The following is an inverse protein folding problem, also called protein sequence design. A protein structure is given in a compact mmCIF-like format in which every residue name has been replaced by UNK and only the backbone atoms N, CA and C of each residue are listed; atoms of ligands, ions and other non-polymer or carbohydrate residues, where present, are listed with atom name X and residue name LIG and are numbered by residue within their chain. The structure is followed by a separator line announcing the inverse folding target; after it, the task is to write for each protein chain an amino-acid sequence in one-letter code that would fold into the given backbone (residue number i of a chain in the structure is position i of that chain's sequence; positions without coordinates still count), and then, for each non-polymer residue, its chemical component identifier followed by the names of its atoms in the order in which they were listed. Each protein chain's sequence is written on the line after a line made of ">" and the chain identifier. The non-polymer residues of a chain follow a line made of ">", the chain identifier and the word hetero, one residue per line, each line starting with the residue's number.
data_IF_345469700004
#
_entry.id   IF_345469700004
#
_cell.length_a   1.000
_cell.length_b   1.000
_cell.length_c   1.000
_cell.angle_alpha   90.00
_cell.angle_beta   90.00
_cell.angle_gamma   90.00
#
_symmetry.space_group_name_H-M   'P 1'
#
loop_
_entity.id
_entity.type
_entity.pdbx_description
1 polymer ?
2 non-polymer ?
3 water ?
#
# COMPACT_ATOMS: atom_id res chain seq x y z
N UNK A 1 -28.97 -17.62 34.70
CA UNK A 1 -28.57 -16.35 34.02
C UNK A 1 -27.74 -16.70 32.80
N UNK A 2 -27.58 -18.00 32.54
CA UNK A 2 -26.82 -18.44 31.37
C UNK A 2 -27.80 -18.48 30.21
N UNK A 3 -27.32 -18.05 29.05
CA UNK A 3 -28.14 -18.05 27.86
C UNK A 3 -27.10 -18.16 26.78
N UNK A 4 -26.73 -19.40 26.49
CA UNK A 4 -25.75 -19.70 25.46
C UNK A 4 -26.03 -18.85 24.22
N UNK A 5 -24.97 -18.26 23.66
CA UNK A 5 -25.10 -17.42 22.49
C UNK A 5 -25.28 -18.17 21.18
N UNK A 6 -24.18 -18.36 20.47
CA UNK A 6 -24.20 -19.02 19.20
C UNK A 6 -24.78 -18.12 18.09
N UNK A 7 -23.89 -17.76 17.17
CA UNK A 7 -24.24 -16.97 15.98
C UNK A 7 -23.92 -17.98 14.86
N UNK A 8 -24.12 -17.58 13.60
CA UNK A 8 -23.87 -18.51 12.51
C UNK A 8 -22.41 -18.98 12.33
N UNK A 9 -22.26 -20.31 12.36
CA UNK A 9 -20.96 -20.98 12.16
C UNK A 9 -21.02 -21.76 10.85
N UNK A 10 -20.29 -21.25 9.85
CA UNK A 10 -20.25 -21.85 8.54
C UNK A 10 -18.97 -22.67 8.39
N UNK A 11 -18.85 -23.39 7.29
CA UNK A 11 -17.68 -24.23 7.06
C UNK A 11 -17.00 -23.95 5.74
N UNK A 12 -15.71 -23.63 5.82
CA UNK A 12 -14.90 -23.36 4.65
C UNK A 12 -14.34 -24.70 4.27
N UNK A 13 -14.70 -25.18 3.09
CA UNK A 13 -14.19 -26.48 2.65
C UNK A 13 -12.82 -26.30 2.01
N UNK A 14 -12.08 -27.40 1.86
CA UNK A 14 -10.77 -27.36 1.22
C UNK A 14 -10.98 -26.80 -0.17
N UNK A 15 -12.01 -27.32 -0.84
CA UNK A 15 -12.37 -26.92 -2.20
C UNK A 15 -12.68 -25.43 -2.27
N UNK A 16 -13.43 -24.93 -1.31
CA UNK A 16 -13.73 -23.52 -1.34
C UNK A 16 -12.51 -22.69 -1.10
N UNK A 17 -11.65 -23.10 -0.17
CA UNK A 17 -10.42 -22.37 0.13
C UNK A 17 -9.57 -22.24 -1.13
N UNK A 18 -9.39 -23.35 -1.83
CA UNK A 18 -8.59 -23.38 -3.06
C UNK A 18 -9.19 -22.41 -4.07
N UNK A 19 -10.50 -22.27 -4.05
CA UNK A 19 -11.21 -21.39 -4.96
C UNK A 19 -10.90 -19.92 -4.65
N UNK A 20 -10.92 -19.58 -3.36
CA UNK A 20 -10.64 -18.24 -2.87
C UNK A 20 -9.22 -17.87 -3.27
N UNK A 21 -8.30 -18.82 -3.16
CA UNK A 21 -6.90 -18.60 -3.52
C UNK A 21 -6.73 -18.30 -5.02
N UNK A 22 -7.44 -19.04 -5.88
CA UNK A 22 -7.37 -18.83 -7.33
C UNK A 22 -7.92 -17.46 -7.69
N UNK A 23 -9.05 -17.10 -7.09
CA UNK A 23 -9.71 -15.83 -7.35
C UNK A 23 -8.92 -14.60 -6.97
N UNK A 24 -8.30 -14.62 -5.80
CA UNK A 24 -7.55 -13.47 -5.40
C UNK A 24 -6.26 -13.41 -6.20
N UNK A 25 -5.73 -14.59 -6.57
CA UNK A 25 -4.52 -14.61 -7.39
C UNK A 25 -4.78 -14.00 -8.74
N UNK A 26 -5.87 -14.43 -9.40
CA UNK A 26 -6.24 -13.92 -10.72
C UNK A 26 -6.59 -12.44 -10.68
N UNK A 27 -7.11 -11.97 -9.55
CA UNK A 27 -7.51 -10.57 -9.42
C UNK A 27 -6.46 -9.60 -8.97
N UNK A 28 -5.79 -9.92 -7.87
CA UNK A 28 -4.79 -9.05 -7.26
C UNK A 28 -3.38 -9.60 -7.32
N UNK A 29 -3.21 -10.80 -7.86
CA UNK A 29 -1.89 -11.40 -7.98
C UNK A 29 -1.32 -11.96 -6.67
N UNK A 30 -2.08 -11.80 -5.60
CA UNK A 30 -1.68 -12.27 -4.28
C UNK A 30 -1.71 -13.79 -4.18
N UNK A 31 -0.60 -14.34 -3.69
CA UNK A 31 -0.46 -15.77 -3.51
C UNK A 31 -0.67 -16.06 -2.02
N UNK A 32 -1.76 -16.76 -1.67
CA UNK A 32 -2.06 -17.10 -0.27
C UNK A 32 -1.49 -18.43 0.14
N UNK A 33 -1.19 -18.57 1.43
CA UNK A 33 -0.64 -19.81 1.98
C UNK A 33 -1.72 -20.56 2.75
N UNK A 34 -1.53 -21.87 2.90
CA UNK A 34 -2.50 -22.70 3.62
C UNK A 34 -2.61 -22.38 5.09
N UNK A 35 -1.64 -21.64 5.63
CA UNK A 35 -1.68 -21.30 7.05
C UNK A 35 -2.43 -20.00 7.30
N UNK A 36 -2.96 -19.39 6.24
CA UNK A 36 -3.77 -18.18 6.37
C UNK A 36 -5.27 -18.50 6.30
N UNK A 37 -5.60 -19.79 6.18
CA UNK A 37 -6.99 -20.19 6.06
C UNK A 37 -7.91 -19.84 7.20
N UNK A 38 -7.40 -19.89 8.43
CA UNK A 38 -8.25 -19.56 9.57
C UNK A 38 -8.53 -18.06 9.53
N UNK A 39 -7.52 -17.31 9.08
CA UNK A 39 -7.62 -15.87 8.95
C UNK A 39 -8.60 -15.54 7.83
N UNK A 40 -8.44 -16.21 6.69
CA UNK A 40 -9.33 -16.01 5.54
C UNK A 40 -10.76 -16.28 5.96
N UNK A 41 -10.96 -17.35 6.72
CA UNK A 41 -12.28 -17.69 7.18
C UNK A 41 -12.89 -16.61 8.06
N UNK A 42 -12.15 -16.18 9.07
CA UNK A 42 -12.66 -15.17 9.99
C UNK A 42 -13.02 -13.85 9.37
N UNK A 43 -12.29 -13.43 8.35
CA UNK A 43 -12.56 -12.17 7.67
C UNK A 43 -13.66 -12.23 6.59
N UNK A 44 -13.75 -13.38 5.92
CA UNK A 44 -14.73 -13.58 4.87
C UNK A 44 -16.12 -14.00 5.37
N UNK A 45 -16.22 -14.67 6.53
CA UNK A 45 -17.55 -15.05 7.04
C UNK A 45 -18.37 -13.82 7.31
N UNK A 46 -17.71 -12.73 7.66
CA UNK A 46 -18.42 -11.49 7.90
C UNK A 46 -19.13 -10.96 6.66
N UNK A 47 -18.66 -11.35 5.48
CA UNK A 47 -19.26 -10.94 4.21
C UNK A 47 -20.46 -11.83 4.00
N UNK A 48 -20.27 -13.11 4.27
CA UNK A 48 -21.35 -14.07 4.12
C UNK A 48 -22.53 -13.62 4.94
N UNK A 49 -22.28 -13.31 6.21
CA UNK A 49 -23.33 -12.86 7.12
C UNK A 49 -24.01 -11.60 6.64
N UNK A 50 -23.23 -10.56 6.36
CA UNK A 50 -23.78 -9.27 5.91
C UNK A 50 -24.66 -9.44 4.66
N UNK A 51 -24.32 -10.39 3.80
CA UNK A 51 -25.07 -10.64 2.58
C UNK A 51 -26.16 -11.71 2.78
N UNK A 52 -26.21 -12.31 3.97
CA UNK A 52 -27.22 -13.31 4.25
C UNK A 52 -27.02 -14.69 3.62
N UNK A 53 -25.78 -15.06 3.35
CA UNK A 53 -25.47 -16.35 2.77
C UNK A 53 -24.99 -17.25 3.88
N UNK A 54 -25.08 -18.54 3.70
CA UNK A 54 -24.59 -19.46 4.72
C UNK A 54 -23.81 -20.54 4.01
N UNK A 55 -23.37 -20.21 2.80
CA UNK A 55 -22.68 -21.16 1.96
C UNK A 55 -21.58 -20.40 1.24
N UNK A 56 -20.35 -20.88 1.37
CA UNK A 56 -19.21 -20.24 0.72
C UNK A 56 -19.27 -20.44 -0.77
N UNK A 57 -19.93 -21.52 -1.18
CA UNK A 57 -20.08 -21.81 -2.60
C UNK A 57 -20.94 -20.77 -3.27
N UNK A 58 -21.98 -20.32 -2.60
CA UNK A 58 -22.87 -19.29 -3.16
C UNK A 58 -22.18 -17.93 -3.22
N UNK A 59 -21.37 -17.63 -2.21
CA UNK A 59 -20.63 -16.36 -2.16
C UNK A 59 -19.64 -16.22 -3.34
N UNK A 60 -18.87 -17.28 -3.56
CA UNK A 60 -17.87 -17.33 -4.61
C UNK A 60 -18.49 -17.28 -5.99
N UNK A 61 -19.72 -17.75 -6.12
CA UNK A 61 -20.42 -17.72 -7.40
C UNK A 61 -20.88 -16.31 -7.76
N UNK A 62 -21.38 -15.57 -6.77
CA UNK A 62 -21.83 -14.19 -7.01
C UNK A 62 -20.63 -13.34 -7.43
N UNK A 63 -19.45 -13.70 -6.91
CA UNK A 63 -18.20 -13.02 -7.20
C UNK A 63 -17.71 -13.38 -8.61
N UNK A 64 -17.70 -14.67 -8.91
CA UNK A 64 -17.27 -15.18 -10.21
C UNK A 64 -18.23 -14.76 -11.31
N UNK A 65 -19.51 -14.70 -10.99
CA UNK A 65 -20.47 -14.30 -11.98
C UNK A 65 -20.22 -12.85 -12.36
N UNK A 66 -20.35 -11.96 -11.37
CA UNK A 66 -20.25 -10.52 -11.60
C UNK A 66 -18.86 -9.90 -11.36
N UNK A 67 -17.95 -10.04 -12.33
CA UNK A 67 -16.59 -9.53 -12.21
C UNK A 67 -16.38 -8.04 -11.90
N UNK A 68 -17.45 -7.26 -11.88
CA UNK A 68 -17.32 -5.84 -11.61
C UNK A 68 -18.05 -5.36 -10.37
N UNK A 69 -18.58 -6.26 -9.56
CA UNK A 69 -19.30 -5.81 -8.38
C UNK A 69 -18.42 -5.14 -7.32
N UNK A 70 -19.06 -4.32 -6.46
CA UNK A 70 -18.40 -3.63 -5.34
C UNK A 70 -17.96 -4.63 -4.25
N UNK A 71 -18.53 -5.84 -4.31
CA UNK A 71 -18.21 -6.89 -3.37
C UNK A 71 -16.77 -7.38 -3.63
N UNK A 72 -16.31 -7.24 -4.87
CA UNK A 72 -14.96 -7.65 -5.23
C UNK A 72 -13.99 -6.87 -4.40
N UNK A 73 -14.35 -5.64 -4.07
CA UNK A 73 -13.49 -4.79 -3.25
C UNK A 73 -13.43 -5.24 -1.80
N UNK A 74 -14.56 -5.68 -1.27
CA UNK A 74 -14.62 -6.17 0.09
C UNK A 74 -13.80 -7.46 0.21
N UNK A 75 -13.84 -8.27 -0.83
CA UNK A 75 -13.12 -9.53 -0.93
C UNK A 75 -11.60 -9.28 -0.88
N UNK A 76 -11.17 -8.33 -1.70
CA UNK A 76 -9.78 -7.93 -1.80
C UNK A 76 -9.26 -7.35 -0.47
N UNK A 77 -10.03 -6.44 0.11
CA UNK A 77 -9.65 -5.82 1.37
C UNK A 77 -9.44 -6.84 2.47
N UNK A 78 -10.18 -7.93 2.40
CA UNK A 78 -10.13 -9.00 3.39
C UNK A 78 -8.87 -9.84 3.32
N UNK A 79 -8.28 -9.95 2.13
CA UNK A 79 -7.11 -10.79 1.94
C UNK A 79 -5.78 -10.14 1.72
N UNK A 80 -5.70 -8.82 1.80
CA UNK A 80 -4.41 -8.19 1.64
C UNK A 80 -3.69 -8.19 3.00
N UNK A 81 -2.38 -7.92 2.97
CA UNK A 81 -1.53 -7.82 4.15
C UNK A 81 -0.94 -6.42 4.10
N UNK A 82 -1.31 -5.60 5.08
CA UNK A 82 -0.92 -4.20 5.14
C UNK A 82 0.13 -3.76 6.16
N UNK A 83 0.89 -4.69 6.73
CA UNK A 83 1.90 -4.34 7.72
C UNK A 83 2.85 -3.24 7.22
N UNK A 84 2.97 -2.16 7.98
CA UNK A 84 3.81 -1.04 7.60
C UNK A 84 4.19 -0.25 8.83
N UNK A 85 5.00 0.79 8.65
CA UNK A 85 5.47 1.64 9.74
C UNK A 85 6.04 2.95 9.21
N UNK A 86 6.08 3.98 10.04
CA UNK A 86 6.64 5.26 9.63
C UNK A 86 8.14 5.07 9.56
N UNK A 87 8.77 5.59 8.50
CA UNK A 87 10.20 5.49 8.28
C UNK A 87 10.78 4.06 8.29
N UNK A 88 10.04 3.13 7.69
CA UNK A 88 10.47 1.74 7.59
C UNK A 88 11.62 1.81 6.57
N UNK A 89 12.64 0.95 6.70
CA UNK A 89 13.82 0.95 5.83
C UNK A 89 14.30 2.40 5.64
N UNK A 90 14.54 3.01 6.79
CA UNK A 90 14.93 4.42 6.92
C UNK A 90 16.12 4.93 6.13
N UNK A 91 16.94 4.01 5.65
CA UNK A 91 18.10 4.36 4.87
C UNK A 91 17.68 4.96 3.54
N UNK A 92 16.45 4.70 3.11
CA UNK A 92 15.96 5.21 1.84
C UNK A 92 15.71 6.69 1.84
N UNK A 93 15.34 7.22 3.01
CA UNK A 93 15.03 8.63 3.12
C UNK A 93 16.17 9.63 2.86
N UNK A 94 17.40 9.35 3.38
CA UNK A 94 18.53 10.26 3.13
C UNK A 94 18.88 10.20 1.62
N UNK A 95 18.65 9.05 1.00
CA UNK A 95 18.91 8.89 -0.42
C UNK A 95 17.91 9.73 -1.25
N UNK A 96 16.64 9.67 -0.87
CA UNK A 96 15.60 10.40 -1.56
C UNK A 96 15.87 11.90 -1.48
N UNK A 97 16.18 12.40 -0.28
CA UNK A 97 16.45 13.82 -0.06
C UNK A 97 17.63 14.30 -0.90
N UNK A 98 18.63 13.44 -1.03
CA UNK A 98 19.87 13.65 -1.79
C UNK A 98 19.50 13.85 -3.27
N UNK A 99 18.75 12.89 -3.80
CA UNK A 99 18.27 12.87 -5.18
C UNK A 99 17.41 14.13 -5.49
N UNK A 100 16.47 14.43 -4.60
CA UNK A 100 15.58 15.57 -4.75
C UNK A 100 16.35 16.89 -4.78
N UNK A 101 17.34 17.01 -3.89
CA UNK A 101 18.16 18.21 -3.83
C UNK A 101 18.74 18.53 -5.20
N UNK A 102 19.04 17.52 -5.99
CA UNK A 102 19.56 17.78 -7.33
C UNK A 102 18.44 18.11 -8.29
N UNK A 103 17.75 17.10 -8.79
CA UNK A 103 16.68 17.28 -9.76
C UNK A 103 15.73 18.47 -9.48
N UNK A 104 16.06 19.64 -10.03
CA UNK A 104 15.17 20.79 -9.86
C UNK A 104 14.08 20.80 -10.90
N UNK A 105 12.98 21.46 -10.55
CA UNK A 105 11.81 21.49 -11.39
C UNK A 105 10.87 20.77 -10.43
N UNK A 106 9.81 20.16 -10.92
CA UNK A 106 8.94 19.47 -9.99
C UNK A 106 9.43 18.07 -9.67
N UNK A 107 9.68 17.81 -8.40
CA UNK A 107 10.11 16.50 -7.97
C UNK A 107 8.83 15.73 -7.65
N UNK A 108 8.60 14.64 -8.39
CA UNK A 108 7.40 13.86 -8.24
C UNK A 108 7.71 12.44 -7.82
N UNK A 109 6.99 11.95 -6.82
CA UNK A 109 7.20 10.63 -6.29
C UNK A 109 5.92 9.83 -6.29
N UNK A 110 6.03 8.55 -6.62
CA UNK A 110 4.91 7.62 -6.62
C UNK A 110 5.18 6.54 -5.55
N UNK A 111 4.30 6.44 -4.57
CA UNK A 111 4.40 5.39 -3.56
C UNK A 111 3.37 4.37 -4.05
N UNK A 112 3.82 3.28 -4.68
CA UNK A 112 2.97 2.22 -5.26
C UNK A 112 2.24 1.27 -4.30
N UNK A 113 2.56 1.30 -3.02
CA UNK A 113 1.88 0.46 -2.04
C UNK A 113 1.88 1.25 -0.76
N UNK A 114 0.97 2.21 -0.67
CA UNK A 114 0.85 3.13 0.46
C UNK A 114 0.36 2.59 1.79
N UNK A 115 -0.46 1.54 1.73
CA UNK A 115 -1.08 0.95 2.90
C UNK A 115 -1.83 2.05 3.65
N UNK A 116 -1.68 2.10 4.98
CA UNK A 116 -2.38 3.11 5.78
C UNK A 116 -1.76 4.51 5.77
N UNK A 117 -0.86 4.75 4.82
CA UNK A 117 -0.26 6.07 4.67
C UNK A 117 1.10 6.37 5.28
N UNK A 118 1.63 5.47 6.09
CA UNK A 118 2.90 5.71 6.73
C UNK A 118 4.02 5.97 5.75
N UNK A 119 4.12 5.18 4.69
CA UNK A 119 5.18 5.38 3.71
C UNK A 119 5.03 6.73 2.98
N UNK A 120 3.84 7.02 2.39
CA UNK A 120 3.73 8.32 1.72
C UNK A 120 3.95 9.54 2.63
N UNK A 121 3.55 9.44 3.90
CA UNK A 121 3.75 10.57 4.79
C UNK A 121 5.22 10.65 5.18
N UNK A 122 5.91 9.53 5.23
CA UNK A 122 7.32 9.57 5.54
C UNK A 122 8.02 10.32 4.42
N UNK A 123 7.64 10.02 3.17
CA UNK A 123 8.19 10.65 1.98
C UNK A 123 7.91 12.14 2.00
N UNK A 124 6.67 12.53 2.34
CA UNK A 124 6.29 13.93 2.40
C UNK A 124 7.11 14.72 3.44
N UNK A 125 7.28 14.13 4.61
CA UNK A 125 8.05 14.75 5.70
C UNK A 125 9.52 14.94 5.28
N UNK A 126 10.09 13.93 4.62
CA UNK A 126 11.46 13.97 4.14
C UNK A 126 11.65 15.08 3.09
N UNK A 127 10.70 15.20 2.19
CA UNK A 127 10.73 16.21 1.14
C UNK A 127 10.48 17.61 1.70
N UNK A 128 9.55 17.74 2.64
CA UNK A 128 9.26 19.02 3.27
C UNK A 128 10.50 19.54 4.01
N UNK A 129 11.21 18.63 4.66
CA UNK A 129 12.45 18.96 5.41
C UNK A 129 13.60 19.33 4.48
N UNK A 130 13.74 18.58 3.39
CA UNK A 130 14.81 18.76 2.42
C UNK A 130 14.59 19.91 1.45
N UNK A 131 13.40 20.00 0.92
CA UNK A 131 13.08 21.02 -0.05
C UNK A 131 12.30 22.18 0.50
N UNK A 132 11.61 21.96 1.61
CA UNK A 132 10.79 23.00 2.20
C UNK A 132 9.39 22.85 1.67
N UNK A 133 8.39 23.35 2.39
CA UNK A 133 7.00 23.26 1.96
C UNK A 133 6.66 24.44 1.06
N UNK A 134 6.74 24.22 -0.24
CA UNK A 134 6.44 25.30 -1.13
C UNK A 134 5.75 24.67 -2.30
N UNK A 135 4.62 25.25 -2.69
CA UNK A 135 3.82 24.76 -3.82
C UNK A 135 4.62 24.72 -5.12
N UNK A 136 4.43 23.66 -5.88
CA UNK A 136 5.15 23.52 -7.14
C UNK A 136 6.51 22.85 -7.08
N UNK A 137 7.12 22.73 -5.91
CA UNK A 137 8.44 22.09 -5.82
C UNK A 137 8.45 20.57 -5.85
N UNK A 138 7.43 19.94 -5.27
CA UNK A 138 7.35 18.48 -5.21
C UNK A 138 5.95 18.04 -4.91
N UNK A 139 5.64 16.80 -5.23
CA UNK A 139 4.32 16.29 -4.95
C UNK A 139 4.43 14.78 -4.83
N UNK A 140 3.60 14.17 -3.97
CA UNK A 140 3.60 12.73 -3.75
C UNK A 140 2.24 12.12 -4.13
N UNK A 141 2.27 11.11 -4.98
CA UNK A 141 1.08 10.40 -5.41
C UNK A 141 1.18 9.04 -4.70
N UNK A 142 0.12 8.59 -4.04
CA UNK A 142 0.14 7.33 -3.32
C UNK A 142 -1.07 6.46 -3.68
N UNK A 143 -0.84 5.17 -3.89
CA UNK A 143 -1.95 4.30 -4.23
C UNK A 143 -1.83 2.96 -3.57
N UNK A 144 -2.92 2.21 -3.59
CA UNK A 144 -2.97 0.89 -3.02
C UNK A 144 -4.21 0.27 -3.62
N UNK A 145 -4.31 -1.04 -3.62
CA UNK A 145 -5.48 -1.73 -4.14
C UNK A 145 -6.61 -1.82 -3.08
N UNK A 146 -6.22 -1.64 -1.83
CA UNK A 146 -7.11 -1.75 -0.67
C UNK A 146 -7.66 -0.37 -0.30
N UNK A 147 -8.99 -0.28 -0.37
CA UNK A 147 -9.73 0.94 -0.06
C UNK A 147 -9.93 1.23 1.45
N UNK A 148 -9.85 0.19 2.30
CA UNK A 148 -9.97 0.37 3.75
C UNK A 148 -8.73 1.12 4.28
N UNK A 149 -7.54 0.66 3.88
CA UNK A 149 -6.30 1.32 4.29
C UNK A 149 -6.15 2.72 3.68
N UNK A 150 -6.64 2.91 2.45
CA UNK A 150 -6.58 4.21 1.77
C UNK A 150 -7.42 5.28 2.49
N UNK A 151 -8.56 4.86 3.05
CA UNK A 151 -9.45 5.77 3.76
C UNK A 151 -8.79 6.20 5.08
N UNK A 152 -8.08 5.28 5.72
CA UNK A 152 -7.36 5.60 6.95
C UNK A 152 -6.19 6.53 6.59
N UNK A 153 -5.55 6.24 5.46
CA UNK A 153 -4.45 7.06 4.97
C UNK A 153 -4.98 8.48 4.75
N UNK A 154 -6.10 8.58 4.06
CA UNK A 154 -6.70 9.87 3.82
C UNK A 154 -7.06 10.65 5.10
N UNK A 155 -7.40 9.96 6.18
CA UNK A 155 -7.74 10.66 7.42
C UNK A 155 -6.50 11.19 8.11
N UNK A 156 -5.37 10.50 7.92
CA UNK A 156 -4.12 10.91 8.51
C UNK A 156 -4.05 10.90 10.02
N UNK A 157 -4.85 10.07 10.66
CA UNK A 157 -4.84 9.98 12.12
C UNK A 157 -4.02 8.79 12.55
N UNK A 158 -3.15 8.98 13.53
CA UNK A 158 -2.31 7.93 14.05
C UNK A 158 -2.19 8.10 15.54
N UNK A 159 -1.71 7.06 16.21
CA UNK A 159 -1.50 7.14 17.65
C UNK A 159 -0.08 7.61 17.79
N UNK A 160 0.15 8.47 18.78
CA UNK A 160 1.47 9.03 19.06
C UNK A 160 2.63 8.01 19.25
N UNK A 161 2.32 6.78 19.64
CA UNK A 161 3.37 5.79 19.82
C UNK A 161 3.87 5.27 18.47
N UNK A 162 3.04 5.40 17.43
CA UNK A 162 3.42 4.97 16.09
C UNK A 162 4.46 5.92 15.49
N UNK A 163 4.67 7.05 16.16
CA UNK A 163 5.59 8.06 15.71
C UNK A 163 6.89 8.15 16.47
N UNK A 164 7.32 7.05 17.07
CA UNK A 164 8.58 7.04 17.81
C UNK A 164 9.81 7.39 16.98
N UNK A 165 9.74 7.19 15.67
CA UNK A 165 10.85 7.49 14.75
C UNK A 165 10.98 8.95 14.31
N UNK A 166 10.02 9.81 14.69
CA UNK A 166 10.08 11.23 14.32
C UNK A 166 10.80 12.06 15.37
N UNK A 167 11.41 13.15 14.94
CA UNK A 167 12.10 13.99 15.89
C UNK A 167 11.05 14.88 16.51
N UNK A 168 11.36 15.55 17.63
CA UNK A 168 10.38 16.45 18.26
C UNK A 168 10.00 17.59 17.30
N UNK A 169 10.92 17.95 16.39
CA UNK A 169 10.69 18.99 15.40
C UNK A 169 9.66 18.53 14.32
N UNK A 170 9.81 17.32 13.82
CA UNK A 170 8.88 16.84 12.82
C UNK A 170 7.51 16.70 13.39
N UNK A 171 7.43 16.23 14.64
CA UNK A 171 6.16 16.05 15.32
C UNK A 171 5.40 17.38 15.42
N UNK A 172 6.11 18.40 15.86
CA UNK A 172 5.57 19.76 16.03
C UNK A 172 5.19 20.42 14.70
N UNK A 173 6.04 20.28 13.71
CA UNK A 173 5.81 20.87 12.41
C UNK A 173 4.74 20.23 11.55
N UNK A 174 4.62 18.91 11.59
CA UNK A 174 3.69 18.20 10.71
C UNK A 174 2.44 17.55 11.27
N UNK A 175 2.26 17.60 12.60
CA UNK A 175 1.12 16.96 13.26
C UNK A 175 0.45 17.82 14.31
N UNK A 176 -0.80 17.47 14.60
CA UNK A 176 -1.59 18.15 15.64
C UNK A 176 -1.92 17.07 16.64
N UNK A 177 -1.65 17.31 17.91
CA UNK A 177 -1.92 16.33 18.95
C UNK A 177 -3.33 16.44 19.48
N UNK A 178 -3.87 15.30 19.90
CA UNK A 178 -5.24 15.25 20.41
C UNK A 178 -5.31 15.39 21.90
N UNK A 179 -6.49 15.77 22.38
CA UNK A 179 -6.76 15.97 23.81
C UNK A 179 -8.14 15.39 24.14
N UNK A 180 -8.34 15.12 25.43
CA UNK A 180 -9.61 14.59 25.90
C UNK A 180 -9.82 13.14 25.55
N UNK A 181 -10.96 12.79 24.92
CA UNK A 181 -11.26 11.40 24.54
C UNK A 181 -10.23 10.83 23.56
N UNK A 182 -10.07 11.53 22.43
CA UNK A 182 -9.14 11.12 21.40
C UNK A 182 -7.80 11.82 21.57
N UNK A 183 -7.10 11.41 22.61
CA UNK A 183 -5.78 11.91 22.94
C UNK A 183 -4.89 10.70 22.81
N UNK A 184 -3.58 10.94 22.67
CA UNK A 184 -2.64 9.84 22.45
C UNK A 184 -2.70 9.62 20.94
N UNK A 185 -3.51 10.46 20.31
CA UNK A 185 -3.75 10.47 18.87
C UNK A 185 -3.21 11.80 18.33
N UNK A 186 -2.81 11.78 17.07
CA UNK A 186 -2.31 12.97 16.38
C UNK A 186 -2.89 12.88 14.97
N UNK A 187 -2.92 14.01 14.26
CA UNK A 187 -3.41 14.02 12.89
C UNK A 187 -2.42 14.79 12.04
N UNK A 188 -2.18 14.33 10.82
CA UNK A 188 -1.26 15.01 9.90
C UNK A 188 -1.83 16.40 9.63
N UNK A 189 -0.99 17.40 9.64
CA UNK A 189 -1.48 18.74 9.38
C UNK A 189 -1.91 18.85 7.94
N UNK A 190 -3.04 19.50 7.73
CA UNK A 190 -3.61 19.74 6.41
C UNK A 190 -2.58 20.30 5.45
N UNK A 191 -1.70 21.16 5.94
CA UNK A 191 -0.66 21.75 5.10
C UNK A 191 0.19 20.68 4.48
N UNK A 192 0.58 19.67 5.26
CA UNK A 192 1.39 18.61 4.68
C UNK A 192 0.51 17.66 3.88
N UNK A 193 -0.71 17.42 4.34
CA UNK A 193 -1.61 16.50 3.63
C UNK A 193 -1.94 16.95 2.22
N UNK A 194 -1.92 18.26 1.96
CA UNK A 194 -2.20 18.79 0.61
C UNK A 194 -1.16 18.40 -0.43
N UNK A 195 0.01 17.97 0.00
CA UNK A 195 1.06 17.57 -0.92
C UNK A 195 1.02 16.10 -1.32
N UNK A 196 0.07 15.33 -0.78
CA UNK A 196 -0.01 13.94 -1.20
C UNK A 196 -1.44 13.63 -1.66
N UNK A 197 -1.52 12.92 -2.78
CA UNK A 197 -2.78 12.56 -3.37
C UNK A 197 -2.88 11.05 -3.30
N UNK A 198 -4.02 10.54 -2.82
CA UNK A 198 -4.24 9.10 -2.68
C UNK A 198 -5.20 8.60 -3.75
N UNK A 199 -4.91 7.43 -4.31
CA UNK A 199 -5.77 6.83 -5.33
C UNK A 199 -5.64 5.30 -5.30
N UNK A 200 -6.66 4.57 -5.73
CA UNK A 200 -6.58 3.13 -5.71
C UNK A 200 -6.10 2.70 -7.08
N UNK A 201 -5.08 1.87 -7.09
CA UNK A 201 -4.53 1.38 -8.34
C UNK A 201 -4.12 -0.06 -8.06
N UNK A 202 -4.58 -0.96 -8.92
CA UNK A 202 -4.26 -2.38 -8.79
C UNK A 202 -3.03 -2.55 -9.68
N UNK A 203 -1.94 -2.98 -9.11
CA UNK A 203 -0.71 -3.14 -9.87
C UNK A 203 -0.78 -4.12 -11.05
N UNK A 204 -1.75 -5.04 -11.04
CA UNK A 204 -1.87 -5.97 -12.16
C UNK A 204 -2.55 -5.38 -13.40
N UNK A 205 -2.93 -4.11 -13.36
CA UNK A 205 -3.55 -3.47 -14.53
C UNK A 205 -2.46 -3.46 -15.59
N UNK A 206 -2.87 -3.52 -16.85
CA UNK A 206 -1.91 -3.47 -17.93
C UNK A 206 -1.60 -2.01 -18.22
N UNK A 207 -2.39 -1.13 -17.59
CA UNK A 207 -2.20 0.31 -17.73
C UNK A 207 -2.62 1.02 -16.46
N UNK A 208 -1.71 1.81 -15.92
CA UNK A 208 -1.92 2.59 -14.70
C UNK A 208 -2.34 4.04 -14.96
N UNK A 209 -3.38 4.47 -14.25
CA UNK A 209 -3.90 5.83 -14.33
C UNK A 209 -3.13 6.71 -13.38
N UNK A 210 -1.83 6.84 -13.58
CA UNK A 210 -1.02 7.63 -12.66
C UNK A 210 -0.33 8.79 -13.35
N UNK A 211 -0.19 9.93 -12.65
CA UNK A 211 0.46 11.13 -13.17
C UNK A 211 1.99 11.07 -13.32
N UNK A 212 2.49 10.15 -14.14
CA UNK A 212 3.93 10.00 -14.35
C UNK A 212 4.41 10.87 -15.49
N UNK A 213 5.70 10.87 -15.83
CA UNK A 213 6.81 10.12 -15.24
C UNK A 213 7.18 10.60 -13.85
N UNK A 214 7.89 9.76 -13.12
CA UNK A 214 8.26 10.09 -11.76
C UNK A 214 9.75 10.12 -11.60
N UNK A 215 10.21 10.93 -10.64
CA UNK A 215 11.63 10.98 -10.35
C UNK A 215 11.98 9.78 -9.47
N UNK A 216 11.01 9.27 -8.72
CA UNK A 216 11.24 8.13 -7.83
C UNK A 216 9.96 7.35 -7.64
N UNK A 217 10.07 6.03 -7.64
CA UNK A 217 8.92 5.18 -7.42
C UNK A 217 9.30 4.25 -6.27
N UNK A 218 8.46 4.23 -5.23
CA UNK A 218 8.63 3.38 -4.06
C UNK A 218 7.71 2.17 -4.25
N UNK A 219 8.29 0.99 -4.34
CA UNK A 219 7.50 -0.20 -4.49
C UNK A 219 8.08 -1.16 -3.49
N UNK A 220 7.84 -0.87 -2.22
CA UNK A 220 8.38 -1.68 -1.15
C UNK A 220 7.42 -2.62 -0.46
N UNK A 221 7.93 -3.82 -0.20
CA UNK A 221 7.22 -4.87 0.51
C UNK A 221 5.84 -5.25 0.01
N UNK A 222 5.70 -5.42 -1.29
CA UNK A 222 4.43 -5.81 -1.91
C UNK A 222 4.70 -6.89 -2.95
N UNK A 223 5.82 -6.76 -3.65
CA UNK A 223 6.21 -7.72 -4.66
C UNK A 223 6.34 -9.09 -4.01
N UNK A 224 6.53 -9.09 -2.69
CA UNK A 224 6.69 -10.31 -1.91
C UNK A 224 5.42 -11.21 -1.92
N UNK A 225 4.27 -10.62 -2.23
CA UNK A 225 3.01 -11.36 -2.26
C UNK A 225 2.68 -11.88 -3.66
N UNK A 226 3.50 -11.52 -4.64
CA UNK A 226 3.30 -11.91 -6.02
C UNK A 226 4.33 -12.93 -6.45
N UNK A 227 4.09 -13.59 -7.58
CA UNK A 227 5.07 -14.55 -8.09
C UNK A 227 5.99 -13.83 -9.07
N UNK A 228 6.98 -14.55 -9.60
CA UNK A 228 7.95 -13.95 -10.51
C UNK A 228 7.44 -13.44 -11.85
N UNK A 229 6.47 -14.12 -12.45
CA UNK A 229 5.95 -13.65 -13.74
C UNK A 229 5.23 -12.33 -13.49
N UNK A 230 4.39 -12.35 -12.46
CA UNK A 230 3.62 -11.20 -12.05
C UNK A 230 4.57 -10.04 -11.73
N UNK A 231 5.60 -10.33 -10.94
CA UNK A 231 6.59 -9.32 -10.59
C UNK A 231 7.28 -8.72 -11.80
N UNK A 232 7.70 -9.56 -12.74
CA UNK A 232 8.38 -9.06 -13.93
C UNK A 232 7.43 -8.18 -14.77
N UNK A 233 6.17 -8.58 -14.86
CA UNK A 233 5.19 -7.81 -15.63
C UNK A 233 5.07 -6.42 -15.09
N UNK A 234 4.96 -6.29 -13.78
CA UNK A 234 4.83 -4.99 -13.14
C UNK A 234 6.07 -4.15 -13.33
N UNK A 235 7.25 -4.73 -13.06
CA UNK A 235 8.49 -3.99 -13.22
C UNK A 235 8.65 -3.41 -14.61
N UNK A 236 8.28 -4.16 -15.64
CA UNK A 236 8.40 -3.64 -17.00
C UNK A 236 7.43 -2.47 -17.22
N UNK A 237 6.33 -2.44 -16.48
CA UNK A 237 5.41 -1.33 -16.60
C UNK A 237 5.94 -0.09 -15.89
N UNK A 238 6.83 -0.27 -14.92
CA UNK A 238 7.39 0.87 -14.20
C UNK A 238 8.37 1.62 -15.11
N UNK A 239 8.97 0.90 -16.05
CA UNK A 239 9.99 1.45 -16.94
C UNK A 239 9.67 2.78 -17.63
N UNK A 240 8.53 2.89 -18.32
CA UNK A 240 8.15 4.12 -19.00
C UNK A 240 7.71 5.20 -18.00
N UNK A 241 7.43 4.78 -16.76
CA UNK A 241 6.97 5.71 -15.74
C UNK A 241 8.09 6.41 -14.99
N UNK A 242 9.33 6.01 -15.25
CA UNK A 242 10.50 6.64 -14.62
C UNK A 242 11.16 7.70 -15.51
N UNK A 243 11.47 8.87 -14.94
CA UNK A 243 12.17 9.93 -15.68
C UNK A 243 13.57 9.38 -15.88
N UNK A 244 14.32 9.85 -16.89
CA UNK A 244 15.69 9.39 -17.18
C UNK A 244 16.64 9.03 -16.03
N UNK A 245 16.83 9.90 -15.06
CA UNK A 245 17.71 9.55 -13.97
C UNK A 245 16.96 9.23 -12.66
N UNK A 246 15.77 8.67 -12.80
CA UNK A 246 14.93 8.34 -11.66
C UNK A 246 15.35 7.13 -10.85
N UNK A 247 14.79 7.02 -9.65
CA UNK A 247 15.07 5.95 -8.68
C UNK A 247 13.89 5.03 -8.43
N UNK A 248 14.16 3.73 -8.31
CA UNK A 248 13.10 2.77 -7.98
C UNK A 248 13.51 2.14 -6.66
N UNK A 249 12.73 2.37 -5.62
CA UNK A 249 13.06 1.82 -4.32
C UNK A 249 12.33 0.53 -4.09
N UNK A 250 13.06 -0.54 -3.77
CA UNK A 250 12.44 -1.84 -3.50
C UNK A 250 12.49 -2.16 -2.01
N UNK A 251 11.76 -3.18 -1.59
CA UNK A 251 11.74 -3.60 -0.19
C UNK A 251 13.01 -4.34 0.17
N UNK A 252 13.30 -4.45 1.46
CA UNK A 252 14.52 -5.10 1.93
C UNK A 252 14.90 -6.45 1.30
N UNK A 253 13.92 -7.29 1.03
CA UNK A 253 14.20 -8.62 0.48
C UNK A 253 13.96 -8.78 -1.01
N UNK A 254 13.64 -7.68 -1.69
CA UNK A 254 13.36 -7.74 -3.12
C UNK A 254 14.58 -7.40 -3.97
N UNK A 255 14.77 -8.13 -5.06
CA UNK A 255 15.88 -7.88 -5.99
C UNK A 255 15.29 -7.78 -7.39
N UNK A 256 15.08 -6.55 -7.86
CA UNK A 256 14.49 -6.27 -9.17
C UNK A 256 15.36 -6.51 -10.38
N UNK A 257 16.64 -6.17 -10.25
CA UNK A 257 17.60 -6.33 -11.32
C UNK A 257 17.53 -7.72 -11.93
N UNK A 258 17.35 -8.73 -11.07
CA UNK A 258 17.30 -10.13 -11.51
C UNK A 258 16.02 -10.49 -12.28
N UNK A 259 15.08 -9.55 -12.34
CA UNK A 259 13.83 -9.76 -13.05
C UNK A 259 13.91 -9.06 -14.41
N UNK A 260 14.32 -7.79 -14.41
CA UNK A 260 14.48 -7.08 -15.68
C UNK A 260 15.83 -6.39 -15.63
N UNK A 261 16.62 -6.59 -16.69
CA UNK A 261 17.96 -6.01 -16.78
C UNK A 261 18.03 -4.52 -17.08
N UNK A 262 16.90 -3.94 -17.46
CA UNK A 262 16.83 -2.52 -17.75
C UNK A 262 17.01 -1.73 -16.43
N UNK A 263 17.04 -2.45 -15.30
CA UNK A 263 17.21 -1.83 -13.98
C UNK A 263 18.54 -2.25 -13.42
N UNK A 264 19.20 -1.34 -12.71
CA UNK A 264 20.51 -1.58 -12.13
C UNK A 264 20.59 -1.05 -10.70
N UNK A 265 21.26 -1.79 -9.82
CA UNK A 265 21.38 -1.41 -8.40
C UNK A 265 22.29 -0.20 -8.23
N UNK A 266 21.91 0.69 -7.32
CA UNK A 266 22.68 1.90 -7.06
C UNK A 266 22.92 2.16 -5.57
N UNK A 267 22.17 1.48 -4.70
CA UNK A 267 22.31 1.70 -3.27
C UNK A 267 21.52 0.68 -2.47
N UNK A 268 21.27 0.93 -1.19
CA UNK A 268 20.50 -0.02 -0.39
C UNK A 268 19.11 -0.25 -0.98
N UNK A 269 19.00 -1.29 -1.81
CA UNK A 269 17.78 -1.69 -2.50
C UNK A 269 17.18 -0.59 -3.35
N UNK A 270 18.06 0.19 -3.97
CA UNK A 270 17.67 1.28 -4.86
C UNK A 270 18.20 0.99 -6.27
N UNK A 271 17.32 1.06 -7.26
CA UNK A 271 17.65 0.80 -8.65
C UNK A 271 17.55 2.03 -9.55
N UNK A 272 18.24 1.97 -10.69
CA UNK A 272 18.24 3.05 -11.67
C UNK A 272 18.14 2.36 -13.01
N UNK A 273 17.66 3.09 -14.01
CA UNK A 273 17.57 2.50 -15.34
C UNK A 273 19.00 2.30 -15.77
N UNK A 274 19.34 1.09 -16.23
CA UNK A 274 20.70 0.79 -16.69
C UNK A 274 21.07 1.61 -17.94
X LIG B 1 5.18 -0.04 1.15
X LIG B 1 4.79 -0.08 2.56
X LIG B 1 3.43 -0.81 2.72
X LIG B 1 3.47 -2.27 2.36
X LIG B 1 1.94 -3.24 2.70
X LIG B 1 5.90 -0.69 3.46
X LIG B 1 7.01 -0.91 2.92
X LIG B 1 5.87 -0.40 4.67
X LIG B 1 1.68 -3.81 1.04
X LIG B 1 0.45 -3.25 0.38
X LIG B 1 0.37 -3.68 -0.98
X LIG B 1 -0.85 -3.72 1.03
X LIG B 1 -1.41 -2.67 1.82
X LIG B 1 -1.80 -4.10 -0.12
X LIG B 1 -3.09 -3.54 -0.08
X LIG B 1 -0.97 -3.73 -1.36
X LIG B 1 -1.16 -4.57 -2.54
X LIG B 1 -1.23 -5.95 -2.60
X LIG B 1 -1.47 -6.40 -3.80
X LIG B 1 -1.57 -5.26 -4.59
X LIG B 1 -1.86 -5.07 -5.95
X LIG B 1 -2.13 -6.07 -6.79
X LIG B 1 -1.89 -3.81 -6.42
X LIG B 1 -1.65 -2.81 -5.56
X LIG B 1 -1.37 -2.85 -4.25
X LIG B 1 -1.34 -4.13 -3.82
#
# INVERSE_FOLDING_TARGET
>A
SVLLQMTQRLALSDAHFRRICQLIYQRAGIVLADHKRDMVYNRLVRRLRALGLDDFGRYLSMLEANQNSAEWQAFINALTTNLTAFFREAHHFPILAEHARRRHGEYRVWSAAASTGEEPYSIAITLADALGMAPGRWKVFASDIDTEVLEKARSGIYRLSELKTLSPQQLQRYFMRGTGPHEGLVRVRQELANYVEFSSVNLLEKQYNVPGPFDAIFCRNVMIYFDKTTQEDILRRFVPLLKPDGLLFAGHSENFSNLVREFSLRGQTVYALS
>B hetero
1 SAH N CA CB CG SD C O OXT C5' C4' O4' C3' O3' C2' O2' C1' N9 C8 N7 C5 C6 N6 N1 C2 N3 C4
#
